data_IF_401033051043
#
_entry.id   IF_401033051043
#
_cell.length_a   1.000
_cell.length_b   1.000
_cell.length_c   1.000
_cell.angle_alpha   90.00
_cell.angle_beta   90.00
_cell.angle_gamma   90.00
#
_symmetry.space_group_name_H-M   'P 1'
#
loop_
_entity.id
_entity.type
_entity.pdbx_description
1 polymer ?
#
# COMPACT_ATOMS: atom_id res chain seq x y z
N UNK A 1 -6.17 -36.51 4.24
CA UNK A 1 -5.49 -35.85 3.06
C UNK A 1 -4.08 -35.05 3.50
N UNK A 2 -2.66 -35.45 3.28
CA UNK A 2 -1.58 -34.61 3.28
C UNK A 2 -1.88 -33.63 2.50
N UNK A 3 -1.90 -32.13 2.85
CA UNK A 3 -1.53 -30.81 2.50
C UNK A 3 -1.03 -30.69 1.07
N UNK A 4 -1.92 -30.37 0.07
CA UNK A 4 -1.12 -30.49 -1.47
C UNK A 4 -0.96 -29.06 -0.97
N UNK A 5 0.53 -28.50 -0.83
CA UNK A 5 1.07 -27.38 -0.92
C UNK A 5 1.06 -27.14 -2.40
N UNK A 6 0.12 -26.31 -2.59
CA UNK A 6 0.34 -26.23 -4.34
C UNK A 6 1.34 -24.89 -3.92
N UNK A 7 2.43 -25.19 -5.06
CA UNK A 7 3.80 -24.12 -4.75
C UNK A 7 3.96 -23.04 -5.49
N UNK A 8 2.59 -22.49 -6.12
CA UNK A 8 1.86 -21.38 -6.54
C UNK A 8 0.79 -20.54 -6.08
N UNK A 9 0.28 -20.97 -5.16
CA UNK A 9 -0.73 -20.30 -3.60
C UNK A 9 -0.32 -20.20 -2.47
N UNK A 10 -0.05 -19.05 -1.91
CA UNK A 10 -0.11 -18.93 -0.66
C UNK A 10 -1.44 -18.39 0.02
N UNK A 11 -1.95 -19.35 0.59
CA UNK A 11 -3.29 -18.86 1.65
C UNK A 11 -3.53 -18.31 3.15
N UNK A 12 -3.59 -17.33 3.21
CA UNK A 12 -3.73 -16.69 4.49
C UNK A 12 -5.52 -16.53 5.19
N UNK A 13 -5.68 -17.22 6.30
CA UNK A 13 -6.95 -16.35 6.95
C UNK A 13 -6.80 -15.44 8.29
N UNK A 14 -7.67 -14.90 7.75
CA UNK A 14 -7.68 -13.98 9.54
C UNK A 14 -8.72 -13.30 9.84
N UNK A 15 -9.12 -13.05 11.03
CA UNK A 15 -10.72 -12.65 11.46
C UNK A 15 -10.28 -11.26 11.55
N UNK A 16 -10.94 -10.43 10.81
CA UNK A 16 -11.46 -8.91 11.17
C UNK A 16 -11.73 -8.51 12.08
N UNK A 17 -12.02 -6.89 12.82
CA UNK A 17 -13.19 -6.88 13.57
C UNK A 17 -14.49 -6.51 12.46
N UNK A 18 -15.56 -6.73 12.96
CA UNK A 18 -16.95 -6.24 12.31
C UNK A 18 -17.15 -7.76 12.03
N UNK A 19 -17.06 -8.91 12.26
CA UNK A 19 -17.44 -10.13 11.76
C UNK A 19 -17.08 -10.52 10.42
N UNK A 20 -16.10 -9.96 10.03
CA UNK A 20 -15.11 -10.24 8.83
C UNK A 20 -14.16 -11.25 8.57
N UNK A 21 -14.47 -11.80 7.82
CA UNK A 21 -13.21 -12.72 7.81
C UNK A 21 -12.21 -12.75 6.28
N UNK A 22 -11.04 -12.10 6.34
CA UNK A 22 -10.39 -12.00 5.16
C UNK A 22 -9.27 -13.46 5.02
N UNK A 23 -9.66 -13.71 3.45
CA UNK A 23 -9.00 -15.25 3.54
C UNK A 23 -8.06 -13.96 1.82
N UNK A 24 -6.83 -14.44 1.81
CA UNK A 24 -6.10 -13.74 0.57
C UNK A 24 -5.44 -14.81 -0.27
N UNK A 25 -5.20 -14.69 -1.19
CA UNK A 25 -4.90 -15.35 -2.25
C UNK A 25 -3.44 -15.31 -2.60
N UNK A 26 -2.54 -15.83 -2.54
CA UNK A 26 -1.37 -15.08 -3.03
C UNK A 26 -0.96 -15.60 -4.12
N UNK A 27 -0.92 -15.65 -5.04
CA UNK A 27 -0.67 -16.38 -6.08
C UNK A 27 1.08 -16.21 -6.49
N UNK A 28 2.24 -17.32 -6.98
CA UNK A 28 3.33 -17.05 -7.65
C UNK A 28 3.45 -17.99 -9.19
N UNK A 29 4.42 -17.24 -9.66
CA UNK A 29 4.17 -15.68 -10.02
C UNK A 29 3.27 -15.52 -10.44
N UNK A 30 2.46 -14.42 -9.93
CA UNK A 30 1.16 -13.42 -9.95
C UNK A 30 0.54 -12.44 -9.17
N UNK A 31 -0.73 -12.51 -9.20
CA UNK A 31 -1.58 -11.12 -7.97
C UNK A 31 -2.58 -11.21 -7.76
N UNK A 32 -2.92 -10.74 -6.45
CA UNK A 32 -3.46 -11.53 -4.93
C UNK A 32 -5.28 -11.42 -5.61
N UNK A 33 -6.07 -12.35 -4.88
CA UNK A 33 -7.15 -12.29 -4.37
C UNK A 33 -7.22 -12.49 -3.18
N UNK A 34 -8.35 -10.67 -2.23
CA UNK A 34 -8.69 -10.56 -1.37
C UNK A 34 -9.89 -11.10 -1.29
N UNK A 35 -10.25 -11.88 0.03
CA UNK A 35 -11.73 -12.49 0.04
C UNK A 35 -12.44 -11.94 1.34
N UNK A 36 -13.21 -10.79 1.19
CA UNK A 36 -13.47 -10.76 2.69
C UNK A 36 -15.28 -11.34 2.79
N UNK A 37 -15.14 -12.46 3.80
CA UNK A 37 -16.28 -12.91 4.10
C UNK A 37 -17.25 -12.64 5.22
N UNK A 38 -18.54 -12.48 5.05
CA UNK A 38 -18.89 -11.95 6.78
C UNK A 38 -20.75 -12.39 6.13
N UNK A 39 -21.00 -11.91 6.99
CA UNK A 39 -22.63 -12.37 7.06
C UNK A 39 -23.53 -11.06 7.06
N UNK A 40 -24.91 -11.72 5.91
CA UNK A 40 -25.38 -10.56 6.11
C UNK A 40 -26.77 -11.10 5.62
N UNK A 41 -27.74 -10.82 6.40
CA UNK A 41 -29.06 -11.37 6.26
C UNK A 41 -29.39 -13.27 6.73
N UNK A 42 -28.47 -13.19 7.09
CA UNK A 42 -28.24 -14.99 7.75
C UNK A 42 -27.84 -15.47 6.93
N UNK A 43 -27.49 -14.78 5.81
CA UNK A 43 -26.53 -15.91 4.35
C UNK A 43 -25.04 -15.21 4.77
N UNK A 44 -24.14 -16.70 4.61
CA UNK A 44 -22.61 -16.13 4.04
C UNK A 44 -22.12 -15.35 2.76
N UNK A 45 -21.63 -14.28 2.78
CA UNK A 45 -21.43 -12.85 1.38
C UNK A 45 -20.04 -13.59 1.49
N UNK A 46 -19.39 -13.07 0.39
CA UNK A 46 -18.15 -12.82 -0.41
C UNK A 46 -17.89 -12.10 -0.75
N UNK A 47 -17.13 -10.55 -0.56
CA UNK A 47 -16.68 -9.20 -1.40
C UNK A 47 -15.30 -9.83 -2.07
N UNK A 48 -14.81 -9.63 -3.29
CA UNK A 48 -13.71 -10.11 -3.72
C UNK A 48 -12.99 -8.62 -3.79
N UNK A 49 -11.64 -8.32 -3.14
CA UNK A 49 -10.80 -6.66 -4.25
C UNK A 49 -9.42 -7.71 -4.96
N UNK A 50 -9.53 -7.28 -5.95
CA UNK A 50 -9.07 -8.00 -7.17
C UNK A 50 -8.95 -9.42 -7.85
N UNK A 51 -9.10 -9.85 -8.30
CA UNK A 51 -9.47 -11.25 -9.13
C UNK A 51 -8.17 -12.26 -9.35
N UNK A 52 -7.10 -11.67 -9.26
CA UNK A 52 -5.71 -12.42 -9.90
C UNK A 52 -5.02 -12.23 -11.27
N UNK A 53 -4.65 -13.27 -11.44
CA UNK A 53 -3.90 -13.43 -12.86
C UNK A 53 -4.89 -14.43 -13.93
N UNK A 54 -5.00 -14.27 -14.77
CA UNK A 54 -6.04 -15.69 -15.61
C UNK A 54 -4.94 -16.50 -15.65
N UNK A 55 -3.48 -16.86 -15.87
CA UNK A 55 -2.59 -18.11 -15.88
C UNK A 55 -3.17 -18.96 -14.33
N UNK A 56 -4.46 -18.43 -13.74
CA UNK A 56 -4.57 -19.47 -12.90
C UNK A 56 -6.30 -19.92 -12.89
N UNK A 57 -6.58 -19.66 -14.60
CA UNK A 57 -8.21 -19.74 -14.47
C UNK A 57 -8.48 -21.72 -14.42
N UNK A 58 -7.65 -22.54 -14.65
CA UNK A 58 -7.90 -23.91 -14.33
C UNK A 58 -7.82 -23.74 -13.43
N UNK A 59 -7.39 -23.05 -12.16
CA UNK A 59 -7.35 -23.45 -10.76
C UNK A 59 -7.96 -22.87 -9.55
N UNK A 60 -8.73 -22.07 -10.26
CA UNK A 60 -9.31 -20.60 -9.21
C UNK A 60 -10.33 -21.61 -8.80
N UNK A 61 -11.08 -21.89 -9.29
CA UNK A 61 -12.49 -22.32 -9.09
C UNK A 61 -12.06 -23.43 -7.44
N UNK A 62 -11.94 -24.18 -7.72
CA UNK A 62 -10.79 -25.29 -6.12
C UNK A 62 -10.29 -24.60 -5.82
N UNK A 63 -9.01 -23.31 -5.73
CA UNK A 63 -9.04 -22.92 -4.35
C UNK A 63 -9.92 -22.02 -3.70
N UNK A 64 -10.86 -21.69 -4.07
CA UNK A 64 -12.17 -21.28 -3.98
C UNK A 64 -12.69 -22.63 -2.78
N UNK A 65 -13.20 -23.13 -3.63
CA UNK A 65 -14.03 -24.50 -2.71
C UNK A 65 -12.71 -24.70 -1.52
N UNK A 66 -11.24 -25.30 -1.63
CA UNK A 66 -11.25 -25.69 -0.56
C UNK A 66 -10.97 -24.93 0.27
N UNK A 67 -11.16 -23.47 -0.01
CA UNK A 67 -11.20 -22.69 0.82
C UNK A 67 -12.79 -22.17 1.76
N UNK A 68 -13.88 -22.65 1.55
CA UNK A 68 -14.96 -22.58 1.81
C UNK A 68 -15.86 -21.70 1.26
N UNK A 69 -15.09 -20.85 0.56
CA UNK A 69 -15.63 -19.72 -0.60
C UNK A 69 -16.25 -20.43 -1.86
N UNK A 70 -17.77 -20.51 -1.94
CA UNK A 70 -18.74 -20.71 -2.73
C UNK A 70 -18.66 -19.35 -3.65
N UNK A 71 -18.66 -19.85 -5.20
CA UNK A 71 -18.71 -18.51 -6.21
C UNK A 71 -20.24 -18.07 -6.21
N UNK A 72 -21.11 -18.72 -5.90
CA UNK A 72 -22.34 -18.65 -5.68
C UNK A 72 -22.63 -17.50 -4.81
N UNK A 73 -22.03 -17.50 -3.75
CA UNK A 73 -22.03 -16.43 -2.17
C UNK A 73 -21.17 -14.99 -2.38
N UNK A 74 -20.68 -15.05 -3.79
CA UNK A 74 -19.44 -13.81 -4.24
C UNK A 74 -21.15 -12.81 -4.57
N UNK A 75 -21.00 -11.54 -3.89
CA UNK A 75 -21.86 -10.32 -4.60
C UNK A 75 -21.28 -9.14 -4.83
N UNK A 76 -19.89 -9.13 -4.69
CA UNK A 76 -19.12 -7.83 -5.71
C UNK A 76 -17.77 -8.73 -6.00
N UNK A 77 -17.33 -7.82 -7.17
CA UNK A 77 -15.41 -8.24 -7.64
C UNK A 77 -14.92 -6.36 -7.54
N UNK A 78 -14.39 -6.37 -6.87
CA UNK A 78 -14.09 -4.55 -6.97
C UNK A 78 -11.95 -4.77 -7.49
N UNK A 79 -11.93 -3.83 -8.70
CA UNK A 79 -10.81 -4.04 -9.19
C UNK A 79 -10.32 -2.67 -8.71
N UNK A 80 -9.11 -2.93 -8.32
CA UNK A 80 -8.16 -2.00 -8.06
C UNK A 80 -7.65 -1.24 -9.27
N UNK A 81 -7.16 -2.21 -9.93
CA UNK A 81 -6.75 -1.49 -11.52
C UNK A 81 -6.90 -2.68 -12.48
N UNK A 82 -6.27 -2.10 -13.96
CA UNK A 82 -6.49 -2.91 -14.91
C UNK A 82 -5.54 -3.66 -15.48
N UNK A 83 -4.36 -3.92 -14.30
CA UNK A 83 -3.35 -5.28 -14.99
C UNK A 83 -4.00 -6.13 -15.07
N UNK A 84 -3.10 -7.32 -15.60
CA UNK A 84 -3.70 -8.85 -16.31
C UNK A 84 -4.16 -9.43 -14.42
N UNK A 85 -2.63 -9.42 -13.70
CA UNK A 85 -2.41 -10.02 -12.40
C UNK A 85 -3.25 -9.76 -11.64
N UNK A 86 -4.44 -8.60 -11.60
CA UNK A 86 -5.32 -8.34 -10.65
C UNK A 86 -6.66 -8.39 -10.86
N UNK A 87 -6.72 -8.14 -12.72
CA UNK A 87 -8.19 -8.70 -13.47
C UNK A 87 -8.40 -9.81 -14.09
N UNK A 88 -7.45 -10.56 -14.55
CA UNK A 88 -7.01 -11.87 -15.35
C UNK A 88 -8.54 -12.33 -14.93
N UNK A 89 -8.64 -12.91 -13.92
CA UNK A 89 -9.67 -14.13 -13.46
C UNK A 89 -11.15 -13.41 -13.49
N UNK A 90 -11.35 -11.82 -13.73
CA UNK A 90 -12.78 -11.21 -13.06
C UNK A 90 -13.62 -11.84 -13.74
N UNK A 91 -13.71 -12.01 -15.47
CA UNK A 91 -14.82 -12.79 -15.99
C UNK A 91 -15.36 -14.02 -15.78
N UNK A 92 -14.15 -14.67 -15.24
CA UNK A 92 -14.53 -16.30 -14.77
C UNK A 92 -15.12 -15.80 -13.46
N UNK A 93 -15.02 -15.14 -12.43
CA UNK A 93 -15.27 -15.05 -11.21
C UNK A 93 -16.83 -14.59 -11.38
N UNK A 94 -17.07 -13.46 -12.47
CA UNK A 94 -18.11 -12.71 -12.15
C UNK A 94 -19.34 -13.63 -13.14
N UNK A 95 -18.78 -14.54 -13.72
CA UNK A 95 -19.76 -15.43 -14.64
C UNK A 95 -19.99 -16.31 -13.68
N UNK A 96 -19.31 -17.22 -13.11
CA UNK A 96 -19.61 -18.37 -11.74
C UNK A 96 -20.65 -17.91 -10.74
N UNK A 97 -20.41 -16.15 -10.89
CA UNK A 97 -20.90 -16.29 -9.19
C UNK A 97 -22.15 -14.69 -9.75
N UNK A 98 -22.24 -14.66 -11.15
CA UNK A 98 -23.42 -13.27 -11.56
C UNK A 98 -22.89 -12.43 -10.54
N UNK A 99 -21.85 -12.11 -9.77
CA UNK A 99 -21.93 -10.87 -9.37
C UNK A 99 -20.80 -9.55 -10.01
N UNK A 100 -21.44 -7.95 -9.74
CA UNK A 100 -21.10 -7.26 -10.59
C UNK A 100 -19.53 -6.38 -10.44
N UNK A 101 -19.15 -6.66 -11.33
CA UNK A 101 -17.24 -6.04 -11.44
C UNK A 101 -17.63 -4.42 -11.09
N UNK A 102 -17.10 -4.08 -10.08
CA UNK A 102 -16.75 -2.86 -9.35
C UNK A 102 -15.37 -2.28 -10.22
N UNK A 103 -15.42 -0.81 -11.08
CA UNK A 103 -13.85 -0.18 -10.98
C UNK A 103 -14.10 0.93 -11.22
N UNK A 104 -12.63 2.17 -11.71
CA UNK A 104 -13.21 3.41 -11.73
C UNK A 104 -13.90 3.46 -13.34
N UNK A 105 -14.09 4.50 -14.28
CA UNK A 105 -14.81 4.85 -15.16
C UNK A 105 -13.84 4.70 -15.87
N UNK A 106 -12.36 5.12 -15.71
CA UNK A 106 -11.36 5.31 -16.68
C UNK A 106 -11.02 3.48 -17.51
N UNK A 107 -11.72 3.21 -16.63
CA UNK A 107 -11.24 1.08 -16.50
C UNK A 107 -12.00 0.84 -17.92
N UNK A 108 -13.32 1.39 -18.24
CA UNK A 108 -14.26 1.38 -19.67
C UNK A 108 -13.70 1.09 -20.96
N UNK A 109 -12.39 2.22 -20.99
CA UNK A 109 -11.56 2.42 -22.41
C UNK A 109 -10.48 1.08 -22.22
N UNK A 110 -10.55 0.32 -21.48
CA UNK A 110 -9.65 -1.24 -21.28
C UNK A 110 -10.33 -1.95 -22.10
N UNK A 111 -11.98 -2.24 -21.45
CA UNK A 111 -12.87 -3.20 -21.56
C UNK A 111 -12.87 -3.13 -23.03
N UNK A 112 -13.45 -1.78 -23.56
CA UNK A 112 -14.15 -1.69 -25.30
C UNK A 112 -12.59 -1.40 -25.85
N UNK A 113 -11.41 -1.63 -25.65
CA UNK A 113 -10.57 -0.98 -26.71
C UNK A 113 -9.26 -2.05 -26.90
N UNK A 114 -9.34 -3.28 -25.78
CA UNK A 114 -8.39 -4.28 -25.66
C UNK A 114 -7.36 -3.67 -24.91
N UNK A 115 -7.02 -2.65 -24.49
CA UNK A 115 -5.80 -1.91 -24.19
C UNK A 115 -5.18 -1.38 -25.21
N UNK A 116 -3.95 -0.55 -25.21
CA UNK A 116 -3.00 -0.04 -25.99
C UNK A 116 -2.26 -1.15 -26.28
N UNK A 117 -2.04 -0.87 -28.02
CA UNK A 117 -1.02 -2.02 -28.63
C UNK A 117 0.44 -2.32 -27.68
N UNK A 118 0.95 -1.51 -27.01
CA UNK A 118 1.77 -1.61 -25.80
C UNK A 118 1.35 -2.86 -24.24
N UNK A 119 -0.08 -2.18 -24.38
CA UNK A 119 -0.43 -3.05 -23.19
C UNK A 119 -1.00 -4.65 -23.62
N UNK A 120 -1.29 -4.93 -24.54
CA UNK A 120 -1.62 -5.88 -25.21
C UNK A 120 -0.23 -6.99 -25.43
N UNK A 121 0.95 -6.73 -24.96
CA UNK A 121 2.16 -7.27 -25.39
C UNK A 121 1.89 -8.04 -23.85
N UNK A 122 1.32 -7.68 -22.83
CA UNK A 122 1.59 -7.95 -21.53
C UNK A 122 0.23 -8.87 -21.07
N UNK A 123 -0.84 -8.74 -21.84
CA UNK A 123 -1.96 -9.63 -21.33
C UNK A 123 -1.50 -11.19 -21.47
N UNK A 124 -0.79 -11.43 -22.21
CA UNK A 124 -0.71 -12.59 -22.44
C UNK A 124 -1.93 -13.29 -23.07
N UNK A 125 -2.68 -14.48 -22.92
CA UNK A 125 -3.52 -14.81 -23.22
C UNK A 125 -4.99 -14.27 -22.38
N UNK A 126 -4.58 -13.07 -21.47
CA UNK A 126 -5.93 -12.29 -20.85
C UNK A 126 -6.51 -11.33 -22.18
N UNK A 127 -8.06 -11.56 -22.27
CA UNK A 127 -9.34 -10.70 -23.00
C UNK A 127 -9.54 -10.04 -22.54
N UNK A 128 -9.51 -8.73 -22.28
CA UNK A 128 -10.09 -7.85 -21.40
C UNK A 128 -11.39 -7.58 -22.07
N UNK A 129 -11.85 -8.03 -23.71
CA UNK A 129 -12.63 -6.91 -24.39
C UNK A 129 -13.87 -8.52 -24.18
N UNK A 130 -13.55 -9.71 -22.99
CA UNK A 130 -14.44 -10.49 -22.69
C UNK A 130 -15.50 -9.93 -21.59
N UNK A 131 -14.98 -9.07 -20.80
CA UNK A 131 -15.96 -8.67 -19.65
C UNK A 131 -16.73 -7.61 -20.33
N UNK A 132 -16.86 -7.50 -21.56
CA UNK A 132 -18.44 -6.28 -22.08
C UNK A 132 -19.40 -7.75 -21.51
N UNK A 133 -19.22 -8.72 -21.17
CA UNK A 133 -20.29 -9.89 -21.07
C UNK A 133 -20.99 -9.55 -19.72
N UNK A 134 -19.86 -8.75 -18.87
CA UNK A 134 -20.24 -8.87 -17.41
C UNK A 134 -21.45 -7.50 -16.84
N UNK A 135 -21.48 -7.62 -15.77
CA UNK A 135 -22.28 -6.31 -15.39
C UNK A 135 -21.38 -5.52 -14.53
N UNK A 136 -20.80 -4.68 -15.01
CA UNK A 136 -19.77 -3.30 -14.73
C UNK A 136 -20.29 -2.40 -14.02
N UNK A 137 -20.02 -1.81 -12.72
CA UNK A 137 -20.35 -0.73 -12.12
C UNK A 137 -18.59 0.22 -12.78
N UNK A 138 -19.26 1.15 -13.54
CA UNK A 138 -17.86 2.20 -13.56
C UNK A 138 -18.10 3.43 -12.30
N UNK A 139 -17.17 3.59 -11.82
CA UNK A 139 -17.55 4.71 -10.73
C UNK A 139 -16.52 5.60 -11.19
N UNK A 140 -17.30 6.84 -10.83
CA UNK A 140 -16.74 8.70 -10.97
C UNK A 140 -16.52 9.28 -9.88
N UNK A 141 -15.31 10.15 -9.83
CA UNK A 141 -15.48 11.03 -8.47
C UNK A 141 -16.76 11.67 -7.89
N UNK A 142 -17.45 10.95 -6.97
CA UNK A 142 -18.77 11.53 -6.45
C UNK A 142 -19.03 12.89 -6.55
N UNK A 143 -20.13 13.56 -7.13
CA UNK A 143 -20.29 14.75 -7.31
C UNK A 143 -20.55 15.33 -5.42
N UNK A 144 -20.77 14.39 -4.48
CA UNK A 144 -21.44 14.50 -3.22
C UNK A 144 -20.10 15.05 -2.26
N UNK A 145 -18.86 15.15 -3.50
CA UNK A 145 -17.67 16.05 -2.15
C UNK A 145 -16.59 15.57 -1.14
N UNK A 146 -17.36 14.14 -0.90
CA UNK A 146 -16.83 13.59 0.08
C UNK A 146 -14.94 13.39 -0.64
N UNK A 147 -14.52 13.27 0.68
CA UNK A 147 -13.09 12.82 0.29
C UNK A 147 -12.58 12.43 2.09
N UNK A 148 -11.42 11.40 2.10
CA UNK A 148 -11.09 10.58 2.90
C UNK A 148 -9.37 11.64 2.62
N UNK A 149 -9.30 12.21 4.18
CA UNK A 149 -7.88 12.90 4.18
C UNK A 149 -7.18 12.55 4.88
N UNK A 150 -6.23 11.56 4.23
CA UNK A 150 -4.89 11.09 4.47
C UNK A 150 -3.54 11.70 4.74
N UNK A 151 -2.95 12.04 5.81
CA UNK A 151 -1.93 12.92 5.67
C UNK A 151 -1.82 14.07 5.25
N UNK A 152 -3.02 14.89 5.22
CA UNK A 152 -3.48 16.00 4.41
C UNK A 152 -3.52 16.11 3.00
N UNK A 153 -3.26 14.69 2.38
CA UNK A 153 -4.02 14.70 1.10
C UNK A 153 -5.29 14.17 0.95
N UNK A 154 -6.12 14.33 0.27
CA UNK A 154 -7.66 14.41 -0.15
C UNK A 154 -7.85 12.68 -1.26
N UNK A 155 -8.16 12.03 -0.95
CA UNK A 155 -8.47 10.44 -1.60
C UNK A 155 -10.35 11.16 -1.66
N UNK A 156 -10.60 11.34 -3.19
CA UNK A 156 -11.79 11.22 -3.18
C UNK A 156 -12.71 10.13 -3.31
N UNK A 157 -13.77 10.02 -2.65
CA UNK A 157 -15.12 9.45 -2.43
C UNK A 157 -15.48 8.69 -3.94
N UNK A 158 -15.17 7.75 -4.52
CA UNK A 158 -15.86 7.30 -5.73
C UNK A 158 -17.49 6.48 -5.65
N UNK A 159 -17.75 6.31 -4.31
CA UNK A 159 -19.30 5.82 -4.09
C UNK A 159 -19.60 5.72 -2.63
N UNK A 160 -21.17 6.19 -2.49
CA UNK A 160 -21.24 5.50 -0.68
C UNK A 160 -19.86 4.19 -0.12
N UNK A 161 -20.13 3.97 0.94
CA UNK A 161 -19.14 3.13 1.12
C UNK A 161 -20.24 1.92 1.20
N UNK A 162 -19.40 1.13 1.04
CA UNK A 162 -20.18 -0.78 0.96
C UNK A 162 -20.14 -1.15 2.75
N UNK A 163 -21.50 -1.53 2.89
CA UNK A 163 -21.38 -2.35 4.36
C UNK A 163 -20.79 -3.73 4.42
N UNK A 164 -20.02 -3.65 4.74
CA UNK A 164 -19.58 -5.11 5.13
C UNK A 164 -19.30 -5.61 6.48
N UNK A 165 -20.14 -7.52 6.88
CA UNK A 165 -20.80 -7.45 8.04
C UNK A 165 -21.14 -6.49 9.11
N UNK A 166 -21.43 -6.75 10.17
CA UNK A 166 -21.59 -6.41 11.67
C UNK A 166 -21.02 -4.83 12.13
N UNK A 167 -21.23 -4.06 10.98
CA UNK A 167 -21.06 -2.45 11.09
C UNK A 167 -19.54 -2.34 10.32
N UNK A 168 -18.91 -2.72 10.23
CA UNK A 168 -17.84 -2.77 9.15
C UNK A 168 -17.86 -2.22 7.37
N UNK A 169 -17.28 -1.12 7.14
CA UNK A 169 -17.41 -0.29 5.82
C UNK A 169 -16.38 -1.02 4.86
N UNK A 170 -16.37 -0.53 3.73
CA UNK A 170 -15.57 -0.68 2.60
C UNK A 170 -15.65 0.17 1.70
N UNK A 171 -14.79 1.21 2.03
CA UNK A 171 -14.58 2.41 1.46
C UNK A 171 -13.91 2.73 -0.02
N UNK A 172 -14.63 2.86 -1.28
CA UNK A 172 -13.46 2.78 -2.56
C UNK A 172 -13.35 4.04 -3.21
N UNK A 173 -11.93 4.70 -2.57
CA UNK A 173 -11.53 5.43 -2.69
C UNK A 173 -10.62 5.68 -4.59
N UNK A 174 -10.71 6.88 -4.67
CA UNK A 174 -9.94 7.19 -6.06
C UNK A 174 -8.54 7.38 -5.95
N UNK A 175 -7.33 7.58 -6.76
CA UNK A 175 -6.10 7.87 -6.57
C UNK A 175 -6.31 9.93 -6.09
N UNK A 176 -5.49 10.20 -5.43
CA UNK A 176 -5.11 11.64 -5.30
C UNK A 176 -5.26 12.43 -6.55
N UNK A 177 -5.29 13.36 -6.34
CA UNK A 177 -4.86 14.60 -8.10
C UNK A 177 -3.94 14.53 -8.42
N UNK A 178 -3.29 13.44 -8.17
CA UNK A 178 -1.62 13.79 -8.92
C UNK A 178 -1.65 13.63 -10.56
N UNK A 179 -0.40 13.81 -10.98
CA UNK A 179 -0.55 13.85 -12.37
C UNK A 179 -0.04 12.20 -12.81
N UNK A 180 0.35 11.60 -11.72
CA UNK A 180 0.53 10.15 -12.19
C UNK A 180 0.09 9.21 -11.66
N UNK A 181 -0.65 8.56 -11.86
CA UNK A 181 -1.04 7.21 -11.15
C UNK A 181 -0.52 5.93 -11.80
N UNK A 182 -0.29 4.94 -11.08
CA UNK A 182 0.12 3.42 -11.67
C UNK A 182 -0.18 3.10 -12.77
N UNK A 183 -1.94 3.07 -13.00
CA UNK A 183 -3.10 3.09 -14.32
C UNK A 183 -3.98 4.23 -13.79
N UNK A 184 -4.30 4.67 -15.22
CA UNK A 184 -5.13 5.70 -14.83
C UNK A 184 -6.84 5.07 -14.24
N UNK A 185 -6.84 3.88 -14.21
CA UNK A 185 -7.79 3.45 -13.38
C UNK A 185 -7.42 2.55 -12.07
N UNK A 186 -6.25 3.23 -11.45
CA UNK A 186 -6.20 2.96 -9.61
C UNK A 186 -7.53 3.56 -9.04
N UNK A 187 -7.51 2.29 -7.99
CA UNK A 187 -8.63 3.30 -6.99
C UNK A 187 -7.59 2.07 -5.73
N UNK A 188 -8.13 2.90 -4.59
CA UNK A 188 -7.75 1.86 -3.50
C UNK A 188 -9.21 1.23 -2.04
N UNK A 189 -8.97 0.76 -2.08
CA UNK A 189 -10.21 -0.08 -1.36
C UNK A 189 -9.80 0.23 0.28
N UNK A 190 -10.11 0.86 1.16
CA UNK A 190 -10.23 0.87 2.81
C UNK A 190 -11.28 0.19 3.31
N UNK A 191 -10.78 -0.81 4.35
CA UNK A 191 -12.03 -1.80 5.12
C UNK A 191 -11.73 -1.20 6.39
N UNK A 192 -12.20 -0.73 7.09
CA UNK A 192 -12.66 -0.41 8.43
C UNK A 192 -13.87 -1.32 9.22
N UNK A 193 -13.54 -1.72 10.54
CA UNK A 193 -14.73 -2.52 11.23
C UNK A 193 -15.33 -1.39 11.80
N UNK A 194 -15.46 0.13 11.52
CA UNK A 194 -15.75 1.45 12.26
C UNK A 194 -16.76 1.98 11.62
N UNK A 195 -17.76 2.37 12.26
CA UNK A 195 -18.53 3.13 11.03
C UNK A 195 -18.02 4.51 10.78
N UNK A 196 -17.14 5.58 11.42
CA UNK A 196 -16.27 6.53 10.78
C UNK A 196 -14.55 5.86 10.78
N UNK A 197 -14.16 5.89 9.74
CA UNK A 197 -12.85 5.44 9.06
C UNK A 197 -11.62 5.99 9.56
N UNK A 198 -11.94 7.67 10.15
CA UNK A 198 -11.07 8.30 10.59
C UNK A 198 -11.53 9.29 10.90
N UNK A 199 -10.68 9.30 12.92
CA UNK A 199 -10.15 10.66 13.45
C UNK A 199 -8.57 9.56 13.95
N UNK A 200 -7.53 10.38 12.78
CA UNK A 200 -6.39 9.87 13.25
C UNK A 200 -6.00 10.96 14.46
N UNK A 201 -5.68 9.88 15.55
CA UNK A 201 -5.34 10.90 16.58
C UNK A 201 -5.77 10.26 18.20
N UNK A 202 -7.02 9.99 17.90
CA UNK A 202 -7.94 10.15 19.48
C UNK A 202 -9.11 9.22 19.29
N UNK A 203 -9.58 8.32 18.66
CA UNK A 203 -10.30 7.22 18.53
C UNK A 203 -9.86 6.19 19.87
N UNK A 204 -10.62 6.39 20.90
CA UNK A 204 -10.54 5.44 22.07
C UNK A 204 -11.54 4.49 21.66
N UNK A 205 -11.49 3.39 21.97
CA UNK A 205 -12.84 2.26 21.59
C UNK A 205 -12.40 0.76 21.08
N UNK A 206 -13.07 -0.16 21.05
CA UNK A 206 -12.49 -1.05 20.90
C UNK A 206 -12.10 -1.76 19.56
N UNK A 207 -11.82 -0.77 18.55
CA UNK A 207 -11.12 -1.11 17.32
C UNK A 207 -9.44 0.06 16.81
N UNK A 208 -8.63 -0.79 16.88
CA UNK A 208 -6.83 -0.26 16.95
C UNK A 208 -7.37 -0.22 15.00
N UNK A 209 -6.07 1.17 15.48
CA UNK A 209 -5.82 1.70 13.80
C UNK A 209 -5.37 0.57 12.83
N UNK A 210 -4.64 -0.56 13.53
CA UNK A 210 -4.37 -2.00 12.38
C UNK A 210 -5.50 -2.35 12.54
N UNK A 211 -6.84 -2.55 12.49
CA UNK A 211 -8.11 -3.03 12.20
C UNK A 211 -8.52 -2.85 10.78
N UNK A 212 -8.12 -1.50 10.37
CA UNK A 212 -8.07 -0.88 9.06
C UNK A 212 -7.39 -1.86 8.11
N UNK A 213 -7.53 -2.16 7.09
CA UNK A 213 -7.09 -3.08 6.18
C UNK A 213 -6.84 -1.86 4.22
N UNK A 214 -5.74 -1.40 4.50
CA UNK A 214 -6.04 -0.49 2.57
C UNK A 214 -5.76 -1.48 1.65
N UNK A 215 -6.56 -2.38 0.56
CA UNK A 215 -5.50 -2.82 -0.51
C UNK A 215 -5.67 -2.09 -1.97
N UNK A 216 -4.36 -1.69 -2.04
CA UNK A 216 -3.80 -0.47 -2.93
C UNK A 216 -3.76 -1.42 -4.01
N UNK A 217 -3.51 -1.80 -4.75
CA UNK A 217 -3.10 -2.92 -5.62
C UNK A 217 -1.37 -2.75 -5.60
N UNK A 218 -1.27 -2.02 -7.14
CA UNK A 218 -0.44 -1.55 -7.34
C UNK A 218 0.18 -0.37 -7.21
N UNK A 219 -0.70 0.21 -6.35
CA UNK A 219 -0.24 2.09 -6.30
C UNK A 219 0.54 2.46 -4.90
N UNK A 220 1.16 1.06 -4.15
CA UNK A 220 2.08 0.66 -3.57
C UNK A 220 3.16 -0.35 -4.21
N UNK A 221 3.74 -0.39 -5.49
CA UNK A 221 4.69 -0.96 -6.01
C UNK A 221 6.23 -0.44 -5.94
N UNK A 222 7.22 -0.89 -4.98
CA UNK A 222 9.04 -0.37 -5.07
C UNK A 222 9.23 -0.79 -6.21
N UNK A 223 8.58 -1.41 -7.21
CA UNK A 223 8.92 -1.57 -8.66
C UNK A 223 7.78 -1.52 -9.53
N UNK A 224 7.78 -0.78 -10.02
CA UNK A 224 6.74 -0.29 -11.01
C UNK A 224 7.12 -0.02 -12.56
N UNK A 225 5.83 -0.53 -13.64
CA UNK A 225 5.69 -0.73 -14.39
C UNK A 225 5.32 0.64 -15.14
N UNK A 226 5.13 1.46 -15.76
CA UNK A 226 5.04 1.36 -17.09
C UNK A 226 4.00 2.18 -18.22
N UNK A 227 3.50 3.74 -17.97
CA UNK A 227 3.27 4.24 -19.31
C UNK A 227 1.72 4.25 -19.16
N UNK A 228 1.10 5.71 -20.06
CA UNK A 228 0.18 5.86 -20.23
C UNK A 228 0.36 7.36 -21.50
N UNK A 229 0.67 7.69 -22.24
CA UNK A 229 1.04 8.91 -23.59
C UNK A 229 -0.44 9.37 -23.49
N UNK A 230 -0.70 10.41 -22.64
CA UNK A 230 -1.90 11.25 -23.32
C UNK A 230 -1.13 12.74 -23.69
N UNK A 231 -1.67 13.71 -24.27
CA UNK A 231 -1.42 14.56 -25.11
C UNK A 231 -0.54 15.56 -23.98
N UNK A 232 -0.61 15.42 -22.59
CA UNK A 232 0.55 16.32 -21.96
C UNK A 232 1.73 16.35 -21.85
N UNK A 233 2.21 14.36 -22.40
CA UNK A 233 3.72 13.83 -22.29
C UNK A 233 4.79 14.72 -23.63
N UNK A 234 3.78 15.75 -24.47
CA UNK A 234 5.10 16.35 -25.60
C UNK A 234 6.16 17.01 -24.46
N UNK A 235 5.45 17.88 -23.42
CA UNK A 235 5.20 18.73 -22.36
C UNK A 235 6.83 18.01 -21.50
N UNK A 236 6.94 17.43 -21.08
CA UNK A 236 7.31 16.29 -20.79
C UNK A 236 8.77 15.65 -21.25
N UNK A 237 8.23 15.14 -22.04
CA UNK A 237 9.51 14.70 -22.84
C UNK A 237 10.04 16.04 -23.85
N UNK A 238 9.86 16.86 -23.77
CA UNK A 238 10.64 18.17 -23.95
C UNK A 238 11.32 18.25 -22.45
N UNK A 239 10.92 18.37 -21.58
CA UNK A 239 11.23 19.06 -20.03
C UNK A 239 12.63 17.99 -19.76
N UNK A 240 12.36 16.56 -20.07
CA UNK A 240 13.08 15.75 -19.49
C UNK A 240 14.50 15.65 -20.68
N UNK A 241 14.12 15.98 -21.68
CA UNK A 241 14.92 16.00 -23.31
C UNK A 241 15.99 17.26 -22.71
N UNK A 242 15.34 18.64 -22.17
CA UNK A 242 15.81 19.51 -21.48
C UNK A 242 16.81 19.28 -20.41
N UNK A 243 16.10 18.72 -19.58
CA UNK A 243 16.85 18.18 -18.45
C UNK A 243 17.96 17.32 -18.52
N UNK A 244 17.93 16.19 -19.37
CA UNK A 244 18.63 15.56 -19.75
C UNK A 244 20.01 15.64 -20.46
N UNK A 245 19.76 16.55 -21.03
CA UNK A 245 20.50 17.42 -22.28
C UNK A 245 21.68 18.48 -21.22
N UNK A 246 21.01 19.24 -20.00
CA UNK A 246 21.09 19.72 -18.84
C UNK A 246 22.75 18.69 -18.14
N UNK A 247 22.07 17.82 -17.70
CA UNK A 247 22.96 16.71 -17.08
C UNK A 247 24.24 16.23 -17.49
N UNK A 248 24.07 16.13 -18.75
CA UNK A 248 24.85 15.65 -19.78
C UNK A 248 25.86 16.91 -19.88
N UNK A 249 25.21 17.97 -20.27
CA UNK A 249 25.95 18.78 -20.14
C UNK A 249 27.20 19.31 -18.97
N UNK A 250 27.02 18.87 -17.63
CA UNK A 250 27.11 18.85 -16.78
C UNK A 250 28.00 17.60 -16.07
N UNK A 251 28.28 16.67 -16.75
CA UNK A 251 29.01 15.46 -16.86
C UNK A 251 28.05 14.95 -15.86
N UNK A 252 26.73 14.82 -15.92
CA UNK A 252 26.16 13.55 -15.16
C UNK A 252 25.27 12.59 -16.36
N UNK A 253 25.61 11.34 -15.74
CA UNK A 253 24.73 10.47 -16.80
C UNK A 253 23.26 10.35 -16.83
N UNK A 254 22.84 9.25 -17.71
CA UNK A 254 21.45 9.05 -17.96
C UNK A 254 20.48 8.98 -17.24
N UNK A 255 19.24 9.99 -16.75
CA UNK A 255 18.72 9.85 -15.62
C UNK A 255 17.53 8.25 -15.97
N UNK A 256 18.04 7.32 -15.23
CA UNK A 256 16.80 6.63 -15.37
C UNK A 256 15.29 7.45 -14.32
N UNK A 257 14.63 6.42 -14.84
CA UNK A 257 12.72 6.95 -14.33
C UNK A 257 13.03 6.24 -13.01
N UNK A 258 12.78 7.07 -11.99
CA UNK A 258 12.66 6.93 -10.70
C UNK A 258 11.40 6.89 -10.20
N UNK A 259 10.88 5.42 -9.78
CA UNK A 259 9.82 4.82 -9.00
C UNK A 259 9.13 5.77 -8.23
N UNK A 260 10.46 6.37 -7.26
CA UNK A 260 9.23 7.17 -6.14
C UNK A 260 8.37 8.76 -6.57
N UNK A 261 8.88 8.64 -8.19
CA UNK A 261 8.33 9.71 -9.04
C UNK A 261 6.31 9.41 -9.02
N UNK A 262 6.48 8.32 -9.43
CA UNK A 262 5.07 7.68 -9.91
C UNK A 262 4.58 7.53 -8.46
N UNK A 263 3.00 8.22 -8.40
CA UNK A 263 2.32 8.19 -7.28
C UNK A 263 3.02 8.92 -5.84
N UNK A 264 4.14 9.60 -6.16
CA UNK A 264 4.83 9.87 -5.10
C UNK A 264 4.10 10.72 -3.68
N UNK A 265 3.24 11.44 -4.35
CA UNK A 265 2.30 12.09 -3.37
C UNK A 265 1.69 11.18 -2.65
N UNK A 266 0.80 10.19 -2.98
CA UNK A 266 -0.20 9.13 -2.38
C UNK A 266 0.59 8.14 -1.66
N UNK A 267 1.83 7.78 -2.12
CA UNK A 267 2.98 7.05 -1.36
C UNK A 267 2.79 7.75 -0.02
N UNK A 268 3.13 8.92 -0.39
CA UNK A 268 4.12 9.67 0.73
C UNK A 268 2.99 9.98 1.72
N UNK A 269 1.32 10.30 1.39
CA UNK A 269 0.69 10.42 2.25
C UNK A 269 0.32 8.82 3.25
N UNK A 270 0.09 7.82 1.99
CA UNK A 270 0.19 6.55 2.82
C UNK A 270 0.86 6.27 3.70
N UNK A 271 2.12 6.74 3.74
CA UNK A 271 3.67 6.69 4.49
C UNK A 271 2.81 7.36 5.75
N UNK A 272 2.91 8.65 5.51
CA UNK A 272 2.44 9.65 6.45
C UNK A 272 1.25 9.69 7.12
N UNK A 273 0.03 9.20 7.01
CA UNK A 273 -1.26 9.42 7.05
C UNK A 273 -1.74 8.21 8.14
N UNK A 274 -0.88 7.05 8.11
CA UNK A 274 -1.76 6.38 9.23
C UNK A 274 -0.79 6.30 10.38
N UNK A 275 -0.70 6.31 11.88
CA UNK A 275 -0.50 5.56 12.98
C UNK A 275 0.07 4.46 12.54
N UNK A 276 -0.50 3.47 11.99
CA UNK A 276 -0.11 2.47 12.15
C UNK A 276 -1.42 2.01 10.45
N UNK A 277 -0.98 1.45 9.44
CA UNK A 277 -1.72 0.44 8.80
C UNK A 277 -1.46 -0.90 8.36
N UNK A 278 -2.26 -1.86 7.94
CA UNK A 278 -1.91 -3.05 6.86
C UNK A 278 -2.25 -2.49 5.89
N UNK A 279 -1.33 -2.44 4.77
CA UNK A 279 -1.36 -2.56 3.27
C UNK A 279 -1.28 -3.74 2.64
N UNK A 280 -2.20 -4.15 1.81
CA UNK A 280 -2.46 -5.45 1.53
C UNK A 280 -2.13 -5.20 -0.55
N UNK A 281 -0.80 -4.83 -1.04
CA UNK A 281 -0.78 -4.91 -1.89
C UNK A 281 -0.80 -6.01 -2.81
N UNK A 282 -1.26 -5.34 -4.32
CA UNK A 282 -1.73 -6.63 -5.50
C UNK A 282 -0.63 -7.52 -6.04
N UNK A 283 0.09 -7.10 -5.52
CA UNK A 283 1.40 -8.57 -5.92
C UNK A 283 2.45 -8.31 -4.39
N UNK A 284 3.02 -9.34 -4.01
CA UNK A 284 3.93 -9.80 -2.65
C UNK A 284 2.93 -9.58 -1.45
N UNK A 285 4.27 -9.82 -0.29
CA UNK A 285 3.41 -9.61 1.33
C UNK A 285 3.07 -8.67 1.58
N UNK A 286 2.37 -8.64 2.55
CA UNK A 286 1.65 -7.93 3.33
C UNK A 286 2.67 -6.53 4.02
N UNK A 287 2.66 -5.40 4.00
CA UNK A 287 2.96 -4.38 4.87
C UNK A 287 2.35 -3.97 5.66
N UNK A 288 2.88 -3.03 6.77
CA UNK A 288 2.80 -2.09 7.75
C UNK A 288 2.95 -0.69 7.04
N UNK A 289 2.16 0.22 7.01
CA UNK A 289 2.31 1.34 6.96
C UNK A 289 2.35 2.19 8.31
N UNK A 290 3.43 3.21 8.16
CA UNK A 290 3.42 4.06 9.72
C UNK A 290 3.96 5.24 9.57
N UNK A 291 3.68 5.75 10.09
CA UNK A 291 4.69 7.47 10.17
C UNK A 291 5.83 7.62 11.22
N UNK A 292 5.86 6.52 11.50
CA UNK A 292 7.86 5.92 12.09
C UNK A 292 9.00 6.64 10.82
N UNK A 293 8.01 5.75 9.75
CA UNK A 293 9.31 5.62 9.00
C UNK A 293 9.76 7.20 8.10
N UNK A 294 8.58 7.64 7.72
CA UNK A 294 8.80 9.05 7.01
C UNK A 294 9.19 10.65 7.85
N UNK A 295 8.61 10.15 9.62
CA UNK A 295 8.78 11.16 10.83
C UNK A 295 10.25 11.20 11.19
N UNK A 296 10.77 10.20 11.18
CA UNK A 296 11.58 9.46 12.63
C UNK A 296 12.75 8.99 11.83
N UNK A 297 12.65 7.32 10.87
CA UNK A 297 13.62 7.35 10.52
C UNK A 297 14.05 7.71 9.25
N UNK A 298 14.76 8.95 8.83
CA UNK A 298 15.15 9.44 8.35
C UNK A 298 16.21 8.85 6.93
N UNK A 299 16.34 8.28 6.25
CA UNK A 299 17.70 8.18 5.56
C UNK A 299 18.30 9.44 5.01
N UNK A 300 19.48 9.39 4.58
CA UNK A 300 20.45 11.00 4.16
C UNK A 300 19.78 11.60 2.60
N UNK A 301 19.07 10.67 2.01
CA UNK A 301 18.50 10.89 0.68
C UNK A 301 17.32 11.34 1.08
N UNK A 302 16.36 11.34 2.31
CA UNK A 302 15.12 12.36 2.98
C UNK A 302 15.70 13.27 3.38
N UNK A 303 17.22 13.86 3.91
CA UNK A 303 17.06 14.79 4.23
C UNK A 303 17.80 16.20 3.19
N UNK A 304 18.42 15.51 1.98
CA UNK A 304 19.21 16.10 1.30
C UNK A 304 17.63 16.33 0.79
N UNK A 305 16.32 15.98 0.20
CA UNK A 305 15.36 16.21 -0.36
C UNK A 305 14.76 17.17 0.43
N UNK A 306 14.64 17.58 1.37
CA UNK A 306 14.16 18.05 2.61
C UNK A 306 14.78 19.43 2.77
N UNK A 307 16.24 19.70 2.31
CA UNK A 307 17.24 20.47 2.35
C UNK A 307 17.36 21.39 1.09
N UNK A 308 16.28 20.79 -0.49
CA UNK A 308 16.31 21.47 -1.54
C UNK A 308 17.56 21.08 -2.44
N UNK A 309 18.08 19.79 -1.96
CA UNK A 309 19.36 19.22 -2.86
C UNK A 309 18.86 18.16 -3.89
N UNK A 310 19.30 17.74 -5.15
CA UNK A 310 18.40 16.88 -5.62
C UNK A 310 18.69 15.39 -5.32
N UNK A 311 18.52 14.44 -5.71
CA UNK A 311 18.61 13.01 -4.89
C UNK A 311 19.97 12.76 -5.32
N UNK A 312 20.67 12.59 -6.24
CA UNK A 312 21.89 12.77 -7.13
C UNK A 312 22.96 13.69 -6.07
N UNK A 313 22.82 14.61 -5.27
CA UNK A 313 24.33 15.28 -4.77
C UNK A 313 24.70 14.16 -3.62
N UNK A 314 25.73 14.81 -3.75
CA UNK A 314 26.77 13.72 -2.42
C UNK A 314 26.41 14.20 -1.69
N UNK A 315 26.33 12.82 -0.66
CA UNK A 315 25.84 13.07 0.87
C UNK A 315 26.64 13.35 2.08
N UNK A 316 27.90 13.93 1.62
CA UNK A 316 28.93 15.05 2.24
C UNK A 316 28.70 15.89 2.00
N UNK A 317 27.59 16.58 1.54
CA UNK A 317 27.03 17.85 1.85
C UNK A 317 26.51 18.21 2.89
N UNK A 318 25.72 16.80 3.48
CA UNK A 318 25.06 17.06 4.82
C UNK A 318 26.31 17.58 6.01
N UNK A 319 27.09 17.11 5.66
CA UNK A 319 28.53 17.00 7.21
C UNK A 319 28.99 18.31 6.59
N UNK A 320 28.26 19.18 5.62
CA UNK A 320 29.27 20.53 5.22
C UNK A 320 28.93 21.22 6.35
N UNK A 321 30.18 22.78 6.61
CA UNK A 321 29.58 23.96 8.05
C UNK A 321 28.14 24.12 7.99
N UNK A 322 27.87 24.52 6.85
CA UNK A 322 26.35 25.42 7.13
C UNK A 322 25.56 24.02 7.31
N UNK A 323 25.25 22.75 6.84
CA UNK A 323 24.17 22.24 6.86
C UNK A 323 24.28 21.40 8.43
N UNK A 324 25.31 20.76 8.72
CA UNK A 324 25.33 19.99 10.30
C UNK A 324 24.56 20.28 10.89
N UNK A 325 24.63 21.66 11.12
CA UNK A 325 23.69 22.36 12.49
C UNK A 325 22.36 21.74 12.08
N UNK A 326 21.73 22.13 10.41
CA UNK A 326 20.06 21.74 10.51
C UNK A 326 19.96 20.13 10.09
N UNK A 327 20.93 19.24 10.01
CA UNK A 327 21.30 17.68 10.34
C UNK A 327 20.79 17.51 11.54
N UNK A 328 21.09 18.20 12.57
CA UNK A 328 21.41 17.83 13.87
C UNK A 328 20.66 17.72 14.56
N UNK A 329 19.35 19.21 14.42
CA UNK A 329 17.97 19.98 14.48
C UNK A 329 17.34 18.60 13.98
N UNK A 330 17.39 17.99 12.76
CA UNK A 330 16.16 17.45 12.03
C UNK A 330 16.25 16.10 12.57
N UNK A 331 17.71 15.47 13.03
CA UNK A 331 17.62 14.24 13.97
C UNK A 331 16.85 14.03 14.90
N UNK A 332 16.99 15.39 15.81
CA UNK A 332 16.42 15.71 16.94
C UNK A 332 15.05 15.32 16.95
N UNK A 333 14.65 16.45 16.13
CA UNK A 333 13.07 16.43 15.62
C UNK A 333 12.64 14.98 15.59
N UNK A 334 13.21 14.42 14.93
CA UNK A 334 12.73 13.05 14.71
C UNK A 334 13.14 12.05 15.82
N UNK A 335 13.83 11.97 16.74
CA UNK A 335 13.44 11.33 18.19
C UNK A 335 12.47 11.81 18.83
N UNK A 336 12.24 13.39 18.90
CA UNK A 336 11.12 13.56 19.62
C UNK A 336 10.18 12.78 19.11
N UNK A 337 9.49 13.09 17.57
CA UNK A 337 8.18 12.21 16.60
C UNK A 337 8.40 10.75 16.94
N UNK A 338 9.91 10.09 17.40
CA UNK A 338 9.77 8.41 17.66
C UNK A 338 9.01 8.21 18.97
N UNK A 339 9.43 8.92 20.05
CA UNK A 339 9.16 8.72 21.20
C UNK A 339 7.89 9.58 21.46
N UNK A 340 6.98 10.25 20.99
CA UNK A 340 5.68 11.18 20.74
C UNK A 340 4.49 9.64 19.87
N UNK A 341 5.22 8.78 18.86
CA UNK A 341 4.34 8.04 17.99
C UNK A 341 3.97 6.67 18.97
N UNK A 342 5.24 6.20 19.91
CA UNK A 342 5.04 5.45 20.67
C UNK A 342 4.09 5.23 21.95
N UNK A 343 4.48 7.16 22.61
CA UNK A 343 3.44 7.26 23.55
C UNK A 343 1.68 6.82 22.83
N UNK A 344 1.51 7.66 21.83
CA UNK A 344 0.76 8.04 21.12
C UNK A 344 -0.10 6.21 21.16
N UNK A 345 0.75 5.18 20.81
CA UNK A 345 0.35 3.45 20.44
C UNK A 345 0.31 3.09 21.72
N UNK A 346 0.37 3.80 22.88
CA UNK A 346 0.18 3.08 24.42
C UNK A 346 -0.98 3.70 24.27
N UNK A 347 -1.48 4.90 23.78
CA UNK A 347 -2.70 5.52 24.67
C UNK A 347 -4.01 4.80 23.56
N UNK A 348 -3.66 4.20 22.33
CA UNK A 348 -4.35 3.63 21.75
C UNK A 348 -4.48 2.41 22.22
N UNK A 349 -3.59 1.69 23.24
CA UNK A 349 -4.23 0.56 23.90
C UNK A 349 -3.59 -0.52 23.31
N UNK A 350 -2.54 -0.07 22.64
CA UNK A 350 -1.46 -1.40 22.27
C UNK A 350 -0.34 -1.91 23.40
N UNK A 351 -0.17 -2.83 23.84
CA UNK A 351 0.51 -3.67 24.41
C UNK A 351 2.24 -3.38 24.56
N UNK A 352 2.97 -2.87 24.85
CA UNK A 352 4.83 -3.05 25.06
C UNK A 352 4.88 -3.80 23.80
N UNK A 353 5.10 -5.09 23.93
CA UNK A 353 5.44 -6.03 23.46
C UNK A 353 4.27 -6.45 22.36
N UNK A 354 3.01 -5.76 21.69
CA UNK A 354 3.09 -5.57 20.25
C UNK A 354 3.52 -4.57 19.88
N UNK A 355 3.59 -3.30 20.52
CA UNK A 355 4.36 -2.26 20.17
C UNK A 355 5.96 -2.76 19.37
N UNK A 356 6.52 -3.49 20.67
CA UNK A 356 7.93 -4.03 20.23
C UNK A 356 7.75 -5.11 19.15
N UNK A 357 6.82 -6.27 18.65
CA UNK A 357 6.84 -6.66 17.66
C UNK A 357 6.09 -5.78 16.44
N UNK A 358 5.64 -4.73 16.35
CA UNK A 358 5.44 -3.90 15.40
C UNK A 358 6.76 -2.97 14.65
N UNK A 359 7.81 -2.78 15.84
CA UNK A 359 8.85 -2.30 15.16
C UNK A 359 9.63 -3.19 15.04
N UNK A 360 9.60 -4.18 15.34
CA UNK A 360 10.15 -5.62 14.65
C UNK A 360 10.36 -6.06 13.21
N UNK A 361 8.94 -5.83 12.77
CA UNK A 361 8.24 -6.02 11.38
C UNK A 361 8.49 -4.88 10.69
N UNK A 362 8.56 -3.21 11.18
CA UNK A 362 8.99 -2.00 10.51
C UNK A 362 10.47 -2.31 10.21
N UNK A 363 11.01 -3.09 10.86
CA UNK A 363 12.69 -2.86 10.82
C UNK A 363 12.63 -4.32 9.49
N UNK A 364 12.32 -5.24 9.60
CA UNK A 364 12.58 -6.75 8.50
C UNK A 364 11.92 -6.21 7.03
N UNK A 365 10.73 -5.75 6.98
CA UNK A 365 10.15 -4.99 5.87
C UNK A 365 10.94 -3.66 5.24
N UNK A 366 11.95 -3.28 6.03
CA UNK A 366 12.94 -2.12 5.16
C UNK A 366 13.65 -2.84 4.66
N UNK A 367 13.52 -3.82 3.53
CA UNK A 367 14.55 -4.57 2.74
C UNK A 367 13.90 -4.85 1.35
N UNK A 368 15.35 -4.70 0.28
CA UNK A 368 14.86 -4.85 -0.85
C UNK A 368 14.60 -4.09 -1.62
N UNK A 369 14.61 -3.69 -2.99
CA UNK A 369 14.21 -2.68 -3.52
C UNK A 369 15.28 -2.54 -5.19
N UNK A 370 15.48 -1.66 -5.77
CA UNK A 370 16.75 -1.03 -6.66
C UNK A 370 17.83 -0.73 -5.48
N UNK A 371 19.05 -0.30 -6.36
CA UNK A 371 20.57 -0.11 -4.94
C UNK A 371 19.62 0.85 -4.44
N UNK A 372 20.04 2.05 -4.75
CA UNK A 372 19.23 3.37 -3.85
C UNK A 372 18.60 3.08 -3.35
N UNK A 373 17.35 2.24 -3.34
CA UNK A 373 16.61 1.83 -2.60
C UNK A 373 16.74 1.02 -1.27
N UNK A 374 17.53 -0.12 -1.34
CA UNK A 374 18.21 -1.14 -1.12
C UNK A 374 19.19 0.19 0.50
N UNK A 375 19.90 1.10 0.06
CA UNK A 375 20.51 1.86 0.86
C UNK A 375 19.40 2.55 1.60
N UNK A 376 18.43 3.04 1.32
CA UNK A 376 18.35 4.06 2.14
C UNK A 376 17.34 3.08 3.02
N UNK A 377 16.88 2.30 2.45
CA UNK A 377 16.34 1.02 3.84
C UNK A 377 17.05 0.77 4.61
N UNK A 378 18.38 0.43 4.30
CA UNK A 378 19.17 0.15 5.07
C UNK A 378 19.51 1.07 6.01
N UNK A 379 19.93 2.25 5.64
CA UNK A 379 19.95 3.51 6.26
C UNK A 379 19.27 3.73 7.61
N UNK A 380 17.81 3.38 7.25
CA UNK A 380 16.12 3.24 8.08
C UNK A 380 16.07 2.17 9.59
N UNK A 381 16.87 1.46 8.56
CA UNK A 381 17.15 0.44 9.90
C UNK A 381 18.20 0.90 10.62
N UNK A 382 19.35 1.35 10.39
CA UNK A 382 20.26 1.84 11.60
C UNK A 382 19.56 2.86 12.05
N UNK A 383 18.84 3.30 11.60
CA UNK A 383 18.51 4.68 12.51
C UNK A 383 17.11 4.10 13.16
N UNK A 384 16.39 3.17 12.93
CA UNK A 384 15.52 2.97 14.22
C UNK A 384 16.39 2.26 15.12
N UNK A 385 17.36 1.27 14.94
CA UNK A 385 18.28 1.19 16.28
C UNK A 385 18.85 1.85 16.90
N UNK A 386 19.19 2.98 15.96
CA UNK A 386 19.83 4.62 17.05
C UNK A 386 18.85 5.04 18.06
N UNK A 387 17.57 5.09 17.35
CA UNK A 387 16.21 5.96 18.08
C UNK A 387 16.23 5.01 18.81
N UNK A 388 16.09 3.10 19.21
CA UNK A 388 15.85 2.54 20.43
C UNK A 388 17.13 2.62 21.41
N UNK A 389 18.07 2.43 20.77
CA UNK A 389 19.16 3.01 21.95
C UNK A 389 19.29 3.74 22.86
N UNK A 390 18.80 5.10 21.93
CA UNK A 390 18.99 6.69 22.42
C UNK A 390 17.76 5.67 24.27
N UNK A 391 16.70 5.95 23.32
CA UNK A 391 15.42 5.78 24.06
C UNK A 391 15.45 5.81 25.18
N UNK A 392 16.04 3.71 25.15
CA UNK A 392 16.61 3.24 26.57
C UNK A 392 17.24 3.70 27.35
N UNK A 393 17.87 4.61 26.98
CA UNK A 393 18.68 5.28 27.91
C UNK A 393 18.17 6.69 28.67
N UNK A 394 17.01 7.20 27.94
CA UNK A 394 16.35 8.46 27.90
C UNK A 394 16.17 8.66 29.07
N UNK A 395 15.88 8.89 30.68
CA UNK A 395 15.09 8.82 31.63
C UNK A 395 14.18 9.77 31.44
N UNK A 396 14.19 10.93 30.77
CA UNK A 396 13.05 12.22 30.84
C UNK A 396 11.96 11.21 30.44
N UNK A 397 11.65 10.24 29.62
CA UNK A 397 10.61 9.40 29.01
C UNK A 397 10.07 8.23 29.84
N UNK A 398 9.27 8.12 29.68
CA UNK A 398 8.00 7.11 30.56
C UNK A 398 8.66 5.51 30.78
N UNK A 399 9.06 5.29 32.02
CA UNK A 399 9.56 4.07 31.95
C UNK A 399 9.16 2.76 31.11
N UNK A 400 7.50 2.80 30.82
CA UNK A 400 7.12 2.07 29.68
C UNK A 400 7.43 1.92 28.63
N UNK A 401 7.44 2.98 28.02
CA UNK A 401 8.17 3.71 26.49
C UNK A 401 9.88 3.26 26.37
N UNK A 402 10.49 3.03 27.52
CA UNK A 402 11.99 2.57 27.71
C UNK A 402 11.82 1.21 27.99
N UNK A 403 11.00 0.72 28.26
CA UNK A 403 11.25 -0.91 28.24
C UNK A 403 10.52 -1.59 27.12
N UNK A 404 9.51 -0.88 26.46
CA UNK A 404 9.11 -1.00 24.82
C UNK A 404 10.82 -0.92 24.08
N UNK A 405 11.54 0.06 24.36
CA UNK A 405 12.93 0.25 23.57
C UNK A 405 13.82 -0.69 23.53
N UNK A 406 13.84 -1.19 25.35
CA UNK A 406 15.03 -2.18 25.48
C UNK A 406 14.18 -3.72 24.75
N UNK A 407 13.25 -3.78 24.87
CA UNK A 407 12.35 -5.12 24.66
C UNK A 407 12.43 -5.49 22.97
N UNK A 408 12.41 -4.49 22.50
CA UNK A 408 12.74 -4.23 20.92
C UNK A 408 14.29 -4.35 20.71
N UNK A 409 15.08 -3.84 21.01
CA UNK A 409 16.15 -4.50 21.20
C UNK A 409 16.56 -5.97 21.15
N UNK A 410 16.39 -6.44 22.08
CA UNK A 410 16.67 -7.87 21.98
C UNK A 410 15.57 -8.79 21.56
N UNK A 411 14.82 -8.44 20.66
CA UNK A 411 13.95 -8.84 19.48
C UNK A 411 14.71 -8.68 18.57
N UNK A 412 15.50 -7.48 17.95
CA UNK A 412 16.24 -6.99 16.90
C UNK A 412 17.62 -8.14 16.97
N UNK A 413 18.22 -8.26 18.10
CA UNK A 413 19.23 -9.11 18.16
C UNK A 413 19.57 -10.65 17.92
N UNK A 414 17.98 -11.03 18.86
CA UNK A 414 17.45 -12.21 18.56
C UNK A 414 16.97 -12.70 16.77
N UNK A 415 16.72 -11.60 16.28
CA UNK A 415 15.69 -12.06 14.57
C UNK A 415 17.13 -11.78 13.74
N UNK A 416 18.29 -11.96 14.11
CA UNK A 416 19.43 -11.79 13.33
C UNK A 416 20.13 -13.18 13.12
N UNK A 417 19.92 -14.12 13.89
CA UNK A 417 19.90 -15.82 13.76
C UNK A 417 18.82 -16.48 13.33
#
# INVERSE_FOLDING_TARGET
>A
MPDSHRDYVTVTKEQLGGGVHLTSLLFRPGGNVYVLTYMKNGQKMHTLVDAGDYRYHGEMLSVLAENDISPADIERIIITHRHPDHTGLAYLLAKESGAKITAHHTFRGFVESGGSSMERRWLGDFDPSRLRECEIEYLAEADTGNTVRLAGIDFPSLAEAVDIGEGGRLDILGGPRTRMTHSPDQIVALYSPRSDPHPHEHTSGDFRPTDDVIFSGDLWLMRGPMFNQSGTDIMWHLRVGLRQMRNMMSGGGMMRRDPREQDAEAKDALKKGFCLIRVKPGHGDEFLGSRIIPRSLLAENDMLVEFGYPLSAGKAVLKSVELAPKVSARREQAYVNFAEELVLWTELGYTPDEISGLLVRIYREQTGGGPLVERDRHERREQLRTQLARLSGDETQPAEIRRIAESTQVLLTSALF
#
